data_IF_028666303338
#
_entry.id   IF_028666303338
#
_cell.length_a   1.000
_cell.length_b   1.000
_cell.length_c   1.000
_cell.angle_alpha   90.00
_cell.angle_beta   90.00
_cell.angle_gamma   90.00
#
_symmetry.space_group_name_H-M   'P 1'
#
loop_
_entity.id
_entity.type
_entity.pdbx_description
1 polymer ?
#
# COMPACT_ATOMS: atom_id res chain seq x y z
N UNK A 1 12.37 6.40 -9.34
CA UNK A 1 11.82 8.01 -9.07
C UNK A 1 11.73 7.24 -7.80
N UNK A 2 12.97 8.05 -6.68
CA UNK A 2 12.98 8.00 -5.25
C UNK A 2 12.54 9.08 -5.25
N UNK A 3 11.50 8.87 -4.01
CA UNK A 3 10.60 9.97 -3.40
C UNK A 3 11.80 9.52 -1.80
N UNK A 4 12.40 10.75 -1.81
CA UNK A 4 12.56 10.60 -0.65
C UNK A 4 12.29 11.01 0.54
N UNK A 5 11.03 10.87 1.37
CA UNK A 5 10.29 11.39 2.08
C UNK A 5 11.11 12.13 3.25
N UNK A 6 11.52 13.72 2.72
CA UNK A 6 12.12 14.13 3.69
C UNK A 6 11.09 14.34 5.36
N UNK A 7 11.67 14.92 6.42
CA UNK A 7 10.99 14.76 7.38
C UNK A 7 9.86 15.92 7.53
N UNK A 8 9.62 16.62 6.80
CA UNK A 8 9.07 18.30 7.19
C UNK A 8 8.11 18.07 6.72
N UNK A 9 7.18 17.14 6.93
CA UNK A 9 5.62 17.26 6.67
C UNK A 9 5.27 16.73 8.07
N UNK A 10 6.27 16.26 9.21
CA UNK A 10 5.17 15.30 10.55
C UNK A 10 4.32 16.61 11.26
N UNK A 11 3.27 16.93 10.92
CA UNK A 11 2.25 17.08 11.40
C UNK A 11 1.91 17.07 13.13
N UNK A 12 2.50 16.91 14.42
CA UNK A 12 2.12 16.26 15.48
C UNK A 12 1.16 17.37 16.18
N UNK A 13 0.02 16.98 16.49
CA UNK A 13 -1.33 17.44 16.81
C UNK A 13 -1.15 16.66 18.54
N UNK A 14 -1.61 17.67 19.15
CA UNK A 14 -1.91 16.87 20.91
C UNK A 14 -3.08 17.67 21.25
N UNK A 15 -3.17 16.95 22.43
CA UNK A 15 -4.02 17.69 23.45
C UNK A 15 -5.51 17.72 23.06
N UNK A 16 -6.09 18.55 23.78
CA UNK A 16 -8.11 18.20 23.17
C UNK A 16 -8.14 18.43 21.39
N UNK A 17 -7.36 19.32 20.77
CA UNK A 17 -7.59 18.99 19.51
C UNK A 17 -7.13 17.26 18.60
N UNK A 18 -5.95 16.74 19.47
CA UNK A 18 -5.76 15.12 18.82
C UNK A 18 -7.23 14.60 19.33
N UNK A 19 -8.03 14.71 20.44
CA UNK A 19 -8.74 13.92 21.23
C UNK A 19 -10.17 14.43 19.66
N UNK A 20 -10.24 15.46 19.08
CA UNK A 20 -11.45 15.73 18.38
C UNK A 20 -11.02 15.40 17.04
N UNK A 21 -9.99 14.67 16.75
CA UNK A 21 -9.35 14.67 15.37
C UNK A 21 -9.71 12.99 15.29
N UNK A 22 -9.68 12.58 16.63
CA UNK A 22 -9.58 10.81 16.54
C UNK A 22 -11.01 10.59 16.85
N UNK A 23 -11.61 11.39 17.42
CA UNK A 23 -13.44 11.01 17.66
C UNK A 23 -13.54 11.29 16.39
N UNK A 24 -13.68 12.56 15.12
CA UNK A 24 -13.98 12.69 14.15
C UNK A 24 -13.49 11.31 12.88
N UNK A 25 -12.12 10.83 12.80
CA UNK A 25 -11.93 9.93 12.26
C UNK A 25 -12.31 8.74 12.58
N UNK A 26 -12.65 8.38 14.06
CA UNK A 26 -13.81 7.32 14.37
C UNK A 26 -14.87 7.38 13.50
N UNK A 27 -15.93 8.33 13.84
CA UNK A 27 -16.89 8.70 13.04
C UNK A 27 -17.02 8.43 11.24
N UNK A 28 -16.05 8.88 10.38
CA UNK A 28 -15.77 8.54 9.40
C UNK A 28 -15.40 7.39 8.86
N UNK A 29 -14.76 6.78 9.62
CA UNK A 29 -14.17 5.26 9.36
C UNK A 29 -15.53 3.96 9.72
N UNK A 30 -16.16 4.33 10.79
CA UNK A 30 -17.58 3.37 11.03
C UNK A 30 -18.54 3.54 10.12
N UNK A 31 -18.41 4.92 9.77
CA UNK A 31 -19.52 5.22 7.87
C UNK A 31 -19.30 4.82 6.90
N UNK A 32 -18.22 4.44 6.89
CA UNK A 32 -17.01 3.63 5.44
C UNK A 32 -16.90 4.71 4.69
N UNK A 33 -16.83 6.15 4.96
CA UNK A 33 -16.44 7.31 4.50
C UNK A 33 -14.83 7.79 4.19
N UNK A 34 -14.11 6.89 4.96
CA UNK A 34 -12.65 7.06 4.89
C UNK A 34 -11.85 5.51 4.96
N UNK A 35 -11.13 5.55 3.79
CA UNK A 35 -10.03 4.25 4.05
C UNK A 35 -8.75 4.92 3.93
N UNK A 36 -8.16 4.34 5.22
CA UNK A 36 -6.96 4.76 5.52
C UNK A 36 -5.41 4.64 4.69
N UNK A 37 -4.77 4.83 4.16
CA UNK A 37 -3.04 4.49 3.19
C UNK A 37 -2.66 3.46 4.30
N UNK A 38 -2.21 2.74 4.28
CA UNK A 38 -1.62 1.73 5.37
C UNK A 38 0.05 1.59 4.98
N UNK A 39 0.02 2.04 3.62
CA UNK A 39 1.24 1.86 3.09
C UNK A 39 1.96 0.26 2.83
N UNK A 40 3.20 -0.26 2.53
CA UNK A 40 3.17 -1.50 1.82
C UNK A 40 4.22 -2.09 3.22
N UNK A 41 4.23 -1.82 4.34
CA UNK A 41 4.44 -2.21 5.74
C UNK A 41 3.52 -2.81 5.63
N UNK A 42 1.94 -2.61 5.62
CA UNK A 42 1.23 -3.54 5.52
C UNK A 42 1.33 -4.83 5.86
N UNK A 43 1.67 -5.57 4.09
CA UNK A 43 1.97 -6.50 3.95
C UNK A 43 3.09 -7.30 4.70
N UNK A 44 3.51 -6.57 5.21
CA UNK A 44 4.64 -7.18 5.84
C UNK A 44 4.57 -7.70 7.63
N UNK A 45 2.94 -7.21 7.77
CA UNK A 45 2.73 -8.07 9.22
C UNK A 45 2.09 -9.09 9.16
N UNK A 46 1.85 -9.58 8.40
CA UNK A 46 1.89 -11.36 8.56
C UNK A 46 2.51 -11.86 7.34
N UNK A 47 3.55 -12.86 8.07
CA UNK A 47 5.05 -13.09 7.25
C UNK A 47 3.97 -14.99 7.58
N UNK A 48 3.23 -15.43 6.54
CA UNK A 48 4.47 -16.10 5.34
C UNK A 48 4.19 -16.06 3.88
N UNK A 49 2.96 -15.90 3.48
CA UNK A 49 2.26 -15.67 2.32
C UNK A 49 1.62 -14.48 1.95
N UNK A 50 1.99 -13.53 1.46
CA UNK A 50 0.88 -12.35 1.27
C UNK A 50 -0.39 -12.55 0.12
N UNK A 51 -1.28 -12.49 0.28
CA UNK A 51 -2.44 -12.67 -0.18
C UNK A 51 -2.51 -12.35 -1.87
N UNK A 52 -1.71 -11.49 -1.64
CA UNK A 52 -1.21 -10.67 -2.89
C UNK A 52 0.02 -10.17 -3.35
N UNK A 53 -0.14 -10.30 -4.46
CA UNK A 53 1.81 -9.79 -4.91
C UNK A 53 2.20 -8.69 -4.71
N UNK A 54 3.28 -8.63 -3.92
CA UNK A 54 4.36 -7.42 -3.26
C UNK A 54 5.18 -6.70 -4.21
N UNK A 55 5.24 -7.83 -5.28
CA UNK A 55 6.55 -7.17 -6.10
C UNK A 55 6.21 -6.96 -7.65
N UNK A 56 6.54 -6.27 -8.37
CA UNK A 56 6.32 -6.33 -9.88
C UNK A 56 6.54 -7.47 -10.75
N UNK A 57 7.65 -8.26 -9.91
CA UNK A 57 7.78 -9.82 -10.48
C UNK A 57 6.73 -10.54 -9.88
N UNK A 58 6.01 -10.58 -8.87
CA UNK A 58 5.53 -11.32 -8.42
C UNK A 58 4.00 -11.01 -9.06
N UNK A 59 3.84 -9.82 -9.28
CA UNK A 59 2.40 -9.35 -10.24
C UNK A 59 2.51 -10.25 -11.72
N UNK A 60 3.87 -10.08 -12.62
CA UNK A 60 3.85 -10.52 -13.49
C UNK A 60 3.60 -12.43 -12.75
N UNK A 61 4.65 -12.80 -12.28
CA UNK A 61 4.21 -14.04 -12.17
C UNK A 61 2.96 -15.01 -12.36
N UNK A 62 2.16 -13.72 -11.06
CA UNK A 62 0.89 -14.34 -10.95
C UNK A 62 -0.11 -14.13 -12.47
N UNK A 63 -0.04 -13.28 -12.93
CA UNK A 63 -0.66 -13.05 -14.23
C UNK A 63 0.31 -13.86 -15.22
N UNK A 64 1.51 -14.30 -15.16
CA UNK A 64 1.80 -15.66 -16.21
C UNK A 64 1.08 -16.87 -16.40
N UNK A 65 0.97 -17.10 -15.13
CA UNK A 65 -0.09 -18.27 -14.80
C UNK A 65 -1.66 -18.37 -15.48
N UNK A 66 -2.02 -16.99 -15.39
CA UNK A 66 -3.22 -16.67 -16.31
C UNK A 66 -2.92 -16.91 -17.55
N UNK A 67 -2.60 -16.15 -18.07
CA UNK A 67 -2.44 -16.14 -19.21
C UNK A 67 -0.63 -15.93 -20.16
N UNK A 68 0.06 -16.60 -20.44
CA UNK A 68 1.73 -16.60 -20.44
C UNK A 68 1.84 -15.24 -21.68
N UNK A 69 2.62 -15.11 -21.13
CA UNK A 69 3.19 -13.57 -21.71
C UNK A 69 4.39 -14.29 -22.59
N UNK A 70 4.89 -13.40 -23.77
CA UNK A 70 6.00 -13.85 -24.87
C UNK A 70 7.26 -13.60 -23.63
N UNK A 71 8.05 -14.49 -24.50
CA UNK A 71 9.21 -15.39 -23.63
C UNK A 71 10.42 -13.44 -23.21
N UNK A 72 10.09 -12.30 -23.70
CA UNK A 72 10.64 -11.46 -23.94
C UNK A 72 10.61 -10.51 -22.69
N UNK A 73 8.86 -10.89 -22.37
CA UNK A 73 8.15 -9.55 -21.36
C UNK A 73 7.46 -10.48 -19.87
N UNK A 74 8.41 -12.17 -19.93
CA UNK A 74 7.48 -12.68 -19.02
C UNK A 74 7.58 -12.51 -17.89
N UNK A 75 9.30 -12.17 -17.26
CA UNK A 75 9.61 -11.64 -16.00
C UNK A 75 9.67 -10.12 -15.84
N UNK A 76 9.47 -9.27 -16.63
CA UNK A 76 8.98 -7.97 -16.63
C UNK A 76 8.16 -7.10 -18.16
N UNK A 77 6.60 -7.50 -17.55
CA UNK A 77 5.63 -7.26 -18.75
C UNK A 77 5.49 -5.80 -18.97
N UNK A 78 5.79 -4.94 -18.37
CA UNK A 78 6.46 -3.61 -18.22
C UNK A 78 7.91 -2.95 -19.10
N UNK A 79 8.42 -3.61 -19.61
CA UNK A 79 9.54 -3.81 -20.25
C UNK A 79 9.12 -3.26 -22.16
N UNK A 80 8.85 -2.10 -21.95
CA UNK A 80 8.53 -1.77 -23.18
C UNK A 80 9.82 -1.02 -23.83
#
# INVERSE_FOLDING_TARGET
>A
MNTMLSWDHLVVVRGSFAKKLIDLLNGALKADRVIPYLGPGLLQLNPPESPVPCTPEDVAAALNKRAPAPSRIRTNMWSV
#
